data_IF_010486887873
#
_entry.id   IF_010486887873
#
_cell.length_a   1.000
_cell.length_b   1.000
_cell.length_c   1.000
_cell.angle_alpha   90.00
_cell.angle_beta   90.00
_cell.angle_gamma   90.00
#
_symmetry.space_group_name_H-M   'P 1'
#
loop_
_entity.id
_entity.type
_entity.pdbx_description
1 polymer ?
#
# COMPACT_ATOMS: atom_id res chain seq x y z
N UNK A 1 -8.51 4.80 8.65
CA UNK A 1 -9.74 5.30 8.51
C UNK A 1 -9.69 6.38 7.35
N UNK A 2 -8.97 7.06 6.95
CA UNK A 2 -9.15 7.33 5.21
C UNK A 2 -8.49 6.88 4.19
N UNK A 3 -8.03 5.69 3.67
CA UNK A 3 -7.57 5.68 2.71
C UNK A 3 -7.37 6.67 1.17
N UNK A 4 -8.30 7.23 1.03
CA UNK A 4 -8.39 8.38 0.08
C UNK A 4 -7.57 9.40 0.80
N UNK A 5 -7.70 10.13 1.49
CA UNK A 5 -7.15 11.29 2.15
C UNK A 5 -5.12 10.90 2.64
N UNK A 6 -5.52 9.56 3.15
CA UNK A 6 -3.77 9.04 3.18
C UNK A 6 -3.41 8.94 1.92
N UNK A 7 -3.70 8.62 0.82
CA UNK A 7 -3.13 8.52 -0.57
C UNK A 7 -2.81 9.78 -0.70
N UNK A 8 -3.94 10.74 -0.58
CA UNK A 8 -4.39 12.14 -1.09
C UNK A 8 -2.89 13.09 -0.50
N UNK A 9 -2.27 12.78 0.57
CA UNK A 9 -1.98 13.50 1.77
C UNK A 9 -0.51 13.13 1.32
N UNK A 10 -0.35 11.64 1.02
CA UNK A 10 1.23 11.14 0.94
C UNK A 10 1.59 10.85 -0.78
N UNK A 11 0.43 11.74 -1.30
CA UNK A 11 0.50 11.59 -2.86
C UNK A 11 2.64 11.63 -3.54
N UNK A 12 3.50 12.01 -2.72
CA UNK A 12 4.44 12.39 -3.43
C UNK A 12 5.23 11.20 -2.80
N UNK A 13 4.84 10.97 -1.58
CA UNK A 13 5.90 9.66 -0.90
C UNK A 13 5.86 8.47 -2.27
N UNK A 14 6.53 8.52 -2.83
CA UNK A 14 6.90 7.07 -3.52
C UNK A 14 7.79 5.75 -2.86
N UNK A 15 8.03 6.21 -2.03
CA UNK A 15 8.41 4.78 -0.74
C UNK A 15 7.12 4.44 -0.03
N UNK A 16 6.79 3.12 0.36
CA UNK A 16 6.47 2.58 0.94
C UNK A 16 5.00 1.69 0.10
N UNK A 17 4.26 1.30 0.66
CA UNK A 17 3.12 -0.28 0.15
C UNK A 17 1.62 0.40 0.61
N UNK A 18 0.58 0.51 -0.10
CA UNK A 18 0.06 0.38 0.03
C UNK A 18 -0.89 -1.30 -0.35
N UNK A 19 -2.01 -1.11 0.58
CA UNK A 19 -2.81 -2.60 0.53
C UNK A 19 -3.98 -2.64 -0.75
N UNK A 20 -4.63 -3.83 -0.85
CA UNK A 20 -5.70 -3.64 -1.72
C UNK A 20 -6.59 -2.54 -1.51
N UNK A 21 -7.27 -2.98 -0.51
CA UNK A 21 -8.25 -2.31 -0.18
C UNK A 21 -7.94 -0.62 -0.35
N UNK A 22 -6.90 -0.23 0.45
CA UNK A 22 -6.35 1.07 0.11
C UNK A 22 -6.49 1.70 -1.72
N UNK A 23 -6.33 0.80 -2.17
CA UNK A 23 -6.00 1.20 -3.73
C UNK A 23 -7.18 0.99 -4.30
N UNK A 24 -8.02 0.00 -4.07
CA UNK A 24 -9.75 -0.21 -4.53
C UNK A 24 -10.50 0.72 -4.25
N UNK A 25 -10.09 1.57 -2.84
CA UNK A 25 -11.08 2.47 -2.17
C UNK A 25 -10.80 3.49 -2.92
N UNK A 26 -9.55 4.64 -3.05
CA UNK A 26 -9.17 5.15 -3.76
C UNK A 26 -10.05 5.27 -5.44
N UNK A 27 -9.57 4.23 -6.41
CA UNK A 27 -9.80 4.07 -7.27
C UNK A 27 -11.15 4.14 -7.36
N UNK A 28 -12.27 3.48 -6.61
CA UNK A 28 -13.78 3.63 -6.52
C UNK A 28 -14.00 5.24 -6.21
N UNK A 29 -13.17 6.04 -5.24
CA UNK A 29 -13.45 7.47 -4.93
C UNK A 29 -13.06 8.05 -6.10
N UNK A 30 -12.29 7.86 -6.72
CA UNK A 30 -11.74 8.82 -8.03
C UNK A 30 -12.39 8.59 -9.06
N UNK A 31 -12.97 7.36 -9.58
CA UNK A 31 -13.95 7.13 -10.16
C UNK A 31 -15.52 7.86 -9.98
N UNK A 32 -15.79 7.84 -8.76
CA UNK A 32 -16.86 9.00 -8.17
C UNK A 32 -17.02 9.83 -8.31
N UNK A 33 -16.06 10.21 -8.58
CA UNK A 33 -15.75 12.12 -8.54
C UNK A 33 -15.84 12.53 -10.33
N UNK A 34 -14.98 11.59 -10.72
CA UNK A 34 -14.89 11.98 -12.35
C UNK A 34 -16.06 11.84 -12.60
N UNK A 35 -16.97 10.44 -12.41
CA UNK A 35 -18.14 10.71 -12.97
C UNK A 35 -18.99 11.35 -12.41
N UNK A 36 -18.96 12.33 -11.30
CA UNK A 36 -19.68 13.51 -10.81
C UNK A 36 -19.16 14.96 -11.96
N UNK A 37 -18.17 14.85 -11.54
CA UNK A 37 -17.36 15.78 -12.48
C UNK A 37 -18.48 15.80 -14.03
N UNK A 38 -18.23 14.57 -14.44
CA UNK A 38 -18.29 14.53 -15.79
C UNK A 38 -20.17 14.87 -16.10
N UNK A 39 -21.20 14.36 -15.49
CA UNK A 39 -22.59 15.13 -15.00
C UNK A 39 -22.20 16.04 -14.70
N UNK A 40 -21.53 17.04 -13.64
CA UNK A 40 -22.20 18.85 -14.24
C UNK A 40 -21.76 19.43 -14.89
N UNK A 41 -20.67 19.32 -15.20
CA UNK A 41 -20.61 19.58 -16.89
C UNK A 41 -20.85 19.41 -17.93
N UNK A 42 -22.04 17.99 -18.23
CA UNK A 42 -23.13 17.69 -18.92
C UNK A 42 -24.45 18.44 -18.89
N UNK A 43 -24.73 18.47 -17.43
CA UNK A 43 -26.15 18.94 -16.98
C UNK A 43 -25.69 20.57 -16.43
N UNK A 44 -25.24 21.03 -16.18
CA UNK A 44 -25.17 22.46 -15.60
C UNK A 44 -24.47 23.30 -16.43
N UNK A 45 -23.09 22.90 -16.79
CA UNK A 45 -22.64 23.73 -17.63
C UNK A 45 -22.63 23.49 -19.12
N UNK A 46 -23.56 22.28 -19.42
CA UNK A 46 -23.95 22.38 -20.83
C UNK A 46 -22.70 21.76 -21.82
N UNK A 47 -21.51 21.70 -21.51
CA UNK A 47 -20.84 20.55 -22.14
C UNK A 47 -21.42 19.26 -22.59
N UNK A 48 -21.62 18.78 -23.99
CA UNK A 48 -22.52 17.93 -24.48
C UNK A 48 -22.14 17.13 -25.27
N UNK A 49 -20.47 17.75 -25.86
CA UNK A 49 -19.29 17.39 -26.89
C UNK A 49 -19.53 15.70 -27.03
N UNK A 50 -19.73 14.87 -28.08
CA UNK A 50 -19.31 13.84 -28.25
C UNK A 50 -18.03 13.53 -28.91
N UNK A 51 -17.04 14.18 -28.96
CA UNK A 51 -15.81 14.24 -28.97
C UNK A 51 -15.05 14.25 -27.88
N UNK A 52 -13.61 13.33 -27.84
CA UNK A 52 -12.97 12.80 -26.84
C UNK A 52 -12.14 14.65 -26.80
N UNK A 53 -11.97 15.35 -27.48
CA UNK A 53 -11.74 16.56 -27.42
C UNK A 53 -11.81 18.16 -26.66
N UNK A 54 -13.07 17.42 -26.29
CA UNK A 54 -13.57 18.16 -25.48
C UNK A 54 -14.53 17.85 -23.85
N UNK A 55 -13.47 17.61 -23.34
CA UNK A 55 -13.78 17.42 -22.36
C UNK A 55 -14.08 18.82 -21.16
N UNK A 56 -15.00 18.78 -20.16
CA UNK A 56 -15.79 19.62 -19.57
C UNK A 56 -14.60 20.36 -18.52
N UNK A 57 -14.82 22.14 -18.23
CA UNK A 57 -13.32 21.98 -17.48
C UNK A 57 -13.45 21.64 -15.74
N UNK A 58 -14.61 20.90 -15.20
CA UNK A 58 -14.64 20.41 -13.97
C UNK A 58 -13.64 19.17 -14.09
N UNK A 59 -14.01 18.08 -15.07
CA UNK A 59 -13.64 17.23 -15.74
C UNK A 59 -12.31 16.81 -15.82
N UNK A 60 -11.66 17.99 -16.58
CA UNK A 60 -10.54 17.95 -16.56
C UNK A 60 -9.32 18.25 -15.56
N UNK A 61 -10.08 19.63 -14.36
CA UNK A 61 -9.47 19.46 -13.12
C UNK A 61 -9.95 17.97 -12.75
N UNK A 62 -10.53 17.47 -12.46
CA UNK A 62 -10.79 16.15 -11.61
C UNK A 62 -9.16 15.40 -12.17
N UNK A 63 -9.74 15.18 -13.44
CA UNK A 63 -8.17 14.24 -14.05
C UNK A 63 -7.01 14.86 -13.60
N UNK A 64 -6.15 15.76 -13.51
CA UNK A 64 -4.99 17.13 -13.80
C UNK A 64 -4.42 16.56 -11.96
N UNK A 65 -5.38 16.77 -10.91
CA UNK A 65 -5.52 16.68 -9.65
C UNK A 65 -5.14 15.14 -9.16
N UNK A 66 -6.07 13.62 -9.84
CA UNK A 66 -5.92 12.74 -9.76
C UNK A 66 -4.41 11.91 -10.50
N UNK A 67 -4.29 12.37 -11.56
CA UNK A 67 -2.78 12.27 -12.44
C UNK A 67 -1.53 11.32 -11.46
N UNK A 68 -1.25 12.39 -10.41
CA UNK A 68 0.03 12.08 -9.63
C UNK A 68 -0.58 11.14 -8.41
N UNK A 69 -1.32 11.12 -7.83
CA UNK A 69 -2.01 10.56 -6.38
C UNK A 69 -2.38 8.84 -7.56
N UNK A 70 -2.80 8.81 -8.70
CA UNK A 70 -3.11 7.14 -9.38
C UNK A 70 -1.70 6.65 -9.70
N UNK A 71 -0.95 7.59 -10.04
CA UNK A 71 0.44 6.91 -10.41
C UNK A 71 1.13 6.68 -9.38
N UNK A 72 1.04 7.19 -8.06
CA UNK A 72 1.62 6.91 -6.73
C UNK A 72 1.02 5.25 -6.00
N UNK A 73 0.04 5.63 -5.72
CA UNK A 73 -0.57 4.59 -5.61
C UNK A 73 -0.68 2.93 -6.30
N UNK A 74 -0.67 3.05 -7.74
CA UNK A 74 -0.15 2.08 -8.41
C UNK A 74 1.58 1.68 -8.25
N UNK A 75 2.66 2.61 -8.39
CA UNK A 75 3.68 2.03 -7.60
C UNK A 75 3.81 1.76 -6.58
N UNK A 76 3.30 2.16 -5.33
CA UNK A 76 3.28 1.63 -4.02
C UNK A 76 2.30 -0.38 -3.98
N UNK A 77 1.68 -0.17 -4.49
CA UNK A 77 0.55 -1.44 -5.32
C UNK A 77 1.12 -2.66 -5.91
N UNK A 78 2.62 -2.27 -6.70
CA UNK A 78 3.62 -2.94 -7.14
C UNK A 78 4.51 -3.15 -6.22
N UNK A 79 5.30 -2.09 -5.35
CA UNK A 79 5.92 -2.15 -4.36
C UNK A 79 5.20 -3.25 -3.46
N UNK A 80 3.90 -3.64 -3.05
CA UNK A 80 3.58 -4.21 -2.15
C UNK A 80 3.53 -6.14 -2.96
N UNK A 81 2.99 -5.92 -3.90
CA UNK A 81 4.06 -7.56 -5.00
C UNK A 81 5.38 -7.42 -5.23
N UNK A 82 6.11 -6.42 -4.39
CA UNK A 82 7.62 -6.80 -4.45
C UNK A 82 8.15 -6.40 -6.06
N UNK A 83 7.45 -6.06 -7.12
CA UNK A 83 7.67 -5.57 -8.15
C UNK A 83 8.68 -3.86 -7.80
N UNK A 84 9.48 -3.55 -9.02
CA UNK A 84 9.36 -2.18 -8.59
C UNK A 84 8.75 -1.15 -9.88
N UNK A 85 9.08 -0.04 -9.15
CA UNK A 85 8.02 0.68 -10.07
C UNK A 85 8.14 1.14 -11.17
N UNK A 86 9.09 0.55 -11.84
CA UNK A 86 8.77 0.58 -13.09
C UNK A 86 8.52 -0.54 -14.27
N UNK A 87 7.49 -1.22 -13.11
CA UNK A 87 6.23 -1.91 -14.30
C UNK A 87 5.46 -1.29 -14.53
N UNK A 88 5.52 -0.13 -13.53
CA UNK A 88 4.18 0.83 -13.96
C UNK A 88 3.77 1.15 -16.06
N UNK A 89 5.85 1.53 -16.35
CA UNK A 89 5.63 1.80 -17.43
C UNK A 89 4.81 0.71 -18.79
N UNK A 90 4.51 -0.14 -18.60
CA UNK A 90 3.98 -1.25 -19.05
C UNK A 90 2.60 -0.82 -19.61
N UNK A 91 1.97 0.32 -18.63
CA UNK A 91 0.66 0.68 -18.84
C UNK A 91 1.02 1.67 -20.61
N UNK A 92 2.03 2.19 -20.91
CA UNK A 92 2.65 3.19 -22.66
C UNK A 92 2.24 1.80 -23.77
N UNK A 93 2.33 0.56 -23.40
CA UNK A 93 2.23 -0.98 -24.32
C UNK A 93 0.66 -0.91 -24.62
N UNK A 94 -0.49 -0.38 -25.60
CA UNK A 94 -1.52 -0.46 -25.68
C UNK A 94 -2.13 -1.58 -25.56
N UNK A 95 -3.18 -1.22 -24.82
CA UNK A 95 -4.41 -2.44 -24.89
C UNK A 95 -3.82 -3.96 -23.80
N UNK A 96 -2.64 -4.27 -23.88
CA UNK A 96 -1.82 -5.68 -23.10
C UNK A 96 -1.42 -4.80 -22.14
N UNK A 97 -1.40 -3.40 -22.00
CA UNK A 97 -0.46 -2.81 -20.98
C UNK A 97 -1.59 -2.63 -19.77
N UNK A 98 -2.39 -2.24 -19.89
CA UNK A 98 -3.30 -1.57 -19.12
C UNK A 98 -4.16 -2.77 -18.67
N UNK A 99 -4.31 -4.66 -19.13
CA UNK A 99 -5.12 -5.54 -18.56
C UNK A 99 -3.88 -5.68 -17.91
N UNK A 100 -2.87 -6.36 -18.20
CA UNK A 100 -1.47 -6.58 -17.07
C UNK A 100 -1.29 -6.30 -15.87
N UNK A 101 -1.54 -4.61 -15.66
CA UNK A 101 -1.07 -3.54 -14.81
C UNK A 101 -2.62 -4.35 -14.03
N UNK A 102 -3.56 -3.60 -14.69
CA UNK A 102 -5.23 -4.78 -13.95
C UNK A 102 -5.28 -5.93 -13.23
N UNK A 103 -4.37 -6.72 -13.73
CA UNK A 103 -4.59 -8.14 -13.52
C UNK A 103 -3.91 -8.27 -12.05
N UNK A 104 -2.50 -7.43 -12.17
CA UNK A 104 -1.57 -7.28 -11.03
C UNK A 104 -2.32 -6.59 -9.77
N UNK A 105 -2.99 -5.56 -10.15
CA UNK A 105 -4.19 -4.79 -8.89
C UNK A 105 -4.55 -5.66 -8.20
N UNK A 106 -5.63 -7.03 -8.95
CA UNK A 106 -6.62 -7.25 -8.55
C UNK A 106 -6.47 -8.78 -8.18
N UNK A 107 -5.30 -9.56 -8.79
CA UNK A 107 -5.12 -10.76 -8.57
C UNK A 107 -3.31 -11.10 -8.16
N UNK A 108 -2.61 -9.95 -7.92
CA UNK A 108 -0.63 -9.90 -7.89
C UNK A 108 -1.25 -10.23 -6.64
N UNK A 109 -0.21 -11.16 -5.82
CA UNK A 109 0.51 -11.66 -4.48
C UNK A 109 0.39 -10.28 -3.75
N UNK A 110 -0.33 -10.18 -2.68
CA UNK A 110 -0.12 -9.12 -1.25
C UNK A 110 0.89 -10.13 -0.75
N UNK A 111 2.22 -9.60 -0.77
CA UNK A 111 3.55 -9.99 -0.17
C UNK A 111 3.21 -10.10 1.52
N UNK A 112 3.36 -10.94 2.05
CA UNK A 112 2.92 -11.08 3.15
C UNK A 112 4.12 -10.63 4.18
N UNK A 113 4.27 -10.15 4.98
CA UNK A 113 5.24 -9.94 5.91
C UNK A 113 6.43 -8.56 5.29
N UNK A 114 7.35 -8.25 5.51
CA UNK A 114 8.53 -7.29 5.31
C UNK A 114 8.69 -7.56 4.15
N UNK A 115 9.23 -6.30 3.42
CA UNK A 115 9.40 -6.64 1.58
C UNK A 115 10.57 -5.53 1.56
N UNK A 116 11.22 -5.40 0.55
CA UNK A 116 12.58 -4.56 0.03
C UNK A 116 11.75 -3.21 0.17
N UNK A 117 10.68 -2.65 0.28
CA UNK A 117 9.80 -1.72 0.48
C UNK A 117 8.82 -1.38 1.29
N UNK A 118 9.44 -2.09 2.84
CA UNK A 118 8.65 -1.78 3.94
C UNK A 118 7.86 -2.64 4.58
N UNK A 119 7.63 -2.64 5.52
CA UNK A 119 6.30 -3.71 6.34
C UNK A 119 5.20 -3.56 6.11
N UNK A 120 4.22 -4.77 6.33
CA UNK A 120 3.49 -5.16 5.63
C UNK A 120 2.25 -4.05 6.04
N UNK A 121 1.45 -3.40 4.77
CA UNK A 121 0.32 -2.31 6.00
C UNK A 121 -0.67 -3.00 6.71
N UNK A 122 -1.09 -4.43 6.58
CA UNK A 122 -1.91 -5.02 6.77
C UNK A 122 -1.87 -5.18 8.75
N UNK A 123 -0.04 -5.24 8.79
CA UNK A 123 0.35 -5.38 10.41
C UNK A 123 0.50 -4.40 11.49
N UNK A 124 0.18 -2.76 10.74
CA UNK A 124 -0.06 -1.90 11.52
C UNK A 124 -1.48 -1.49 11.57
N UNK A 125 -2.67 -2.38 11.09
CA UNK A 125 -3.77 -2.53 12.02
C UNK A 125 -3.69 -3.03 12.87
N UNK A 126 -4.53 -2.81 13.90
CA UNK A 126 -4.71 -3.23 15.24
C UNK A 126 -4.61 -4.51 15.27
N UNK A 127 -5.81 -5.35 14.54
CA UNK A 127 -6.61 -6.40 14.66
C UNK A 127 -5.05 -7.79 14.09
N UNK A 128 -3.95 -7.31 13.24
CA UNK A 128 -3.03 -8.42 13.30
C UNK A 128 -2.27 -8.60 14.99
N UNK A 129 -2.53 -10.51 14.99
CA UNK A 129 -1.82 -10.83 16.44
C UNK A 129 -0.71 -10.64 16.04
N UNK A 130 -0.04 -9.95 17.00
CA UNK A 130 1.32 -9.61 16.98
C UNK A 130 2.12 -10.71 17.42
N UNK A 131 2.18 -11.68 16.55
CA UNK A 131 3.40 -12.74 16.41
C UNK A 131 4.12 -12.48 15.44
N UNK A 132 5.13 -11.30 15.72
CA UNK A 132 5.91 -11.45 15.01
C UNK A 132 6.54 -12.43 15.31
N UNK A 133 7.04 -13.46 14.28
CA UNK A 133 7.60 -14.47 14.54
C UNK A 133 9.03 -13.80 14.71
N UNK A 134 9.42 -14.15 16.26
CA UNK A 134 10.97 -14.16 15.88
C UNK A 134 11.49 -15.58 15.93
N UNK A 135 12.63 -14.96 14.83
CA UNK A 135 13.00 -15.88 13.79
C UNK A 135 13.37 -17.12 14.76
N UNK A 136 12.76 -18.38 15.14
CA UNK A 136 12.89 -19.15 16.09
C UNK A 136 14.97 -19.34 16.63
N UNK A 137 15.44 -18.69 15.77
CA UNK A 137 16.87 -18.48 15.81
C UNK A 137 17.04 -17.81 16.62
N UNK A 138 16.67 -17.02 16.73
CA UNK A 138 17.42 -15.41 17.99
C UNK A 138 16.40 -16.08 19.29
N UNK A 139 15.59 -16.53 19.01
CA UNK A 139 14.84 -16.89 20.27
C UNK A 139 15.12 -17.71 21.05
N UNK A 140 15.45 -19.19 20.60
CA UNK A 140 16.52 -19.97 20.88
C UNK A 140 18.01 -19.62 21.17
N UNK A 141 18.46 -18.58 20.72
CA UNK A 141 20.30 -18.29 21.05
C UNK A 141 20.13 -17.34 22.27
N UNK A 142 18.72 -16.40 22.45
CA UNK A 142 18.47 -15.72 23.61
C UNK A 142 18.28 -16.99 24.70
N UNK A 143 17.81 -18.10 24.52
CA UNK A 143 17.12 -19.03 25.76
C UNK A 143 18.28 -19.91 26.12
N UNK A 144 19.11 -20.25 25.14
CA UNK A 144 20.68 -20.89 25.12
C UNK A 144 21.13 -20.00 26.01
N UNK A 145 21.21 -18.86 25.70
CA UNK A 145 22.12 -17.84 26.37
C UNK A 145 21.95 -17.86 27.89
N UNK A 146 20.18 -17.22 28.13
CA UNK A 146 20.34 -17.40 29.41
C UNK A 146 20.24 -18.57 30.30
N UNK A 147 19.90 -19.76 29.43
CA UNK A 147 20.52 -21.43 30.21
C UNK A 147 22.16 -21.51 30.72
N UNK A 148 22.40 -20.75 29.88
CA UNK A 148 24.40 -20.65 30.04
C UNK A 148 24.57 -19.93 31.68
N UNK A 149 23.66 -18.84 31.43
CA UNK A 149 23.80 -17.97 32.48
C UNK A 149 23.48 -18.39 33.69
N UNK A 150 22.55 -19.05 34.26
CA UNK A 150 21.92 -19.86 35.13
C UNK A 150 22.94 -20.88 35.20
N UNK A 151 23.12 -21.95 34.41
CA UNK A 151 24.29 -22.72 34.76
C UNK A 151 25.47 -21.96 35.29
N UNK A 152 26.11 -20.83 34.78
CA UNK A 152 27.35 -20.07 35.48
C UNK A 152 27.15 -19.84 36.91
N UNK A 153 25.94 -19.16 37.00
CA UNK A 153 25.53 -19.02 38.46
C UNK A 153 25.43 -19.51 39.57
N UNK A 154 25.41 -21.09 39.56
CA UNK A 154 25.56 -22.14 40.61
C UNK A 154 23.79 -21.99 40.86
N UNK A 155 23.81 -23.08 41.69
CA UNK A 155 23.07 -23.03 42.69
C UNK A 155 22.75 -22.11 44.05
N UNK A 156 21.93 -21.03 44.36
CA UNK A 156 22.05 -20.66 44.72
C UNK A 156 22.11 -21.00 46.65
N UNK A 157 23.12 -20.37 47.32
CA UNK A 157 23.08 -21.04 48.96
C UNK A 157 22.81 -19.74 49.59
N UNK A 158 21.83 -19.78 50.31
CA UNK A 158 21.71 -18.41 51.38
C UNK A 158 23.31 -18.66 52.12
N UNK A 159 23.44 -17.39 52.27
CA UNK A 159 24.42 -16.54 53.13
C UNK A 159 23.56 -16.89 54.42
N UNK A 160 24.19 -17.71 55.32
CA UNK A 160 23.73 -17.44 56.21
C UNK A 160 25.01 -16.23 57.61
N UNK A 161 24.11 -15.30 57.34
CA UNK A 161 24.55 -14.45 58.38
C UNK A 161 23.91 -14.18 59.70
N UNK A 162 24.90 -14.69 60.59
CA UNK A 162 24.31 -14.78 62.21
C UNK A 162 24.83 -13.60 63.00
#
# INVERSE_FOLDING_TARGET
MFGYFDTMLRYFELAGRSSRTQYWVYMLVSVLLTVGAVWVDMAVLGYRSRDISSFGPLTMFCIFIHVVPNITVTVRRLHDSGRSGWWYWICLVPIIGGFWLLALMFFGPAGYGANDYGDDPRETSWTAPRTKAVPLSRAQAFVADMDARRRARGPWSPSSET
#
